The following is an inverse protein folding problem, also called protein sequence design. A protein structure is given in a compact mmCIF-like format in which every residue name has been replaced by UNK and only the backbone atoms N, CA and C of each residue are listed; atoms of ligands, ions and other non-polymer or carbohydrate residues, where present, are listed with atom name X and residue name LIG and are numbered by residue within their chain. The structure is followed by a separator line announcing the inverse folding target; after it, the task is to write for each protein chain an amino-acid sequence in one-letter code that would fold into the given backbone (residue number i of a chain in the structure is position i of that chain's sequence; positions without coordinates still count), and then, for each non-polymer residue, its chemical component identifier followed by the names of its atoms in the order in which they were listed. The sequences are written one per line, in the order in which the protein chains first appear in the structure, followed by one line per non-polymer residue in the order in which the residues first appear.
data_IF_606423453434
#
_entry.id   IF_606423453434
#
_cell.length_a   1.000
_cell.length_b   1.000
_cell.length_c   1.000
_cell.angle_alpha   90.00
_cell.angle_beta   90.00
_cell.angle_gamma   90.00
#
_symmetry.space_group_name_H-M   'P 1'
#
loop_
_entity.id
_entity.type
_entity.pdbx_description
1 polymer ?
#
# COMPACT_ATOMS: atom_id res chain seq x y z
N UNK A 1 7.91 5.29 28.67
CA UNK A 1 7.57 5.55 27.67
C UNK A 1 6.19 4.67 27.15
N UNK A 2 5.00 4.49 27.79
CA UNK A 2 3.88 3.54 27.47
C UNK A 2 3.34 3.87 26.10
N UNK A 3 3.53 3.17 25.06
CA UNK A 3 2.53 2.89 23.98
C UNK A 3 1.62 2.49 24.03
N UNK A 4 1.04 3.67 24.52
CA UNK A 4 -0.84 2.89 24.51
C UNK A 4 -1.47 1.73 23.38
N UNK A 5 -2.21 0.75 23.29
CA UNK A 5 -2.94 0.32 22.44
C UNK A 5 -2.78 0.83 21.18
N UNK A 6 -2.15 0.16 20.37
CA UNK A 6 -2.37 0.34 19.17
C UNK A 6 -3.89 0.04 18.55
N UNK A 7 -4.35 1.35 18.67
CA UNK A 7 -6.19 0.83 17.93
C UNK A 7 -6.32 0.05 16.81
N UNK A 8 -6.66 -1.12 17.76
CA UNK A 8 -7.57 -2.35 16.38
C UNK A 8 -7.54 -1.57 15.00
N UNK A 9 -6.79 -1.96 13.67
CA UNK A 9 -7.18 -1.68 12.84
C UNK A 9 -8.93 -1.48 12.30
N UNK A 10 -9.27 -0.28 12.19
CA UNK A 10 -10.76 -0.29 11.84
C UNK A 10 -11.36 -0.60 10.60
N UNK A 11 -11.65 -1.40 10.28
CA UNK A 11 -11.89 -2.33 8.78
C UNK A 11 -12.59 -1.44 7.96
N UNK A 12 -12.98 -0.30 8.71
CA UNK A 12 -13.92 1.04 7.77
C UNK A 12 -12.74 2.15 7.88
N UNK A 13 -12.38 2.44 8.65
CA UNK A 13 -10.95 3.39 8.26
C UNK A 13 -9.74 3.64 7.05
N UNK A 14 -10.16 4.25 5.76
CA UNK A 14 -9.65 4.11 5.07
C UNK A 14 -8.21 4.43 5.09
N UNK A 15 -7.91 5.66 5.77
CA UNK A 15 -6.73 5.70 6.54
C UNK A 15 -5.43 5.10 7.36
N UNK A 16 -6.36 4.06 8.10
CA UNK A 16 -5.71 3.42 8.88
C UNK A 16 -5.68 2.35 8.29
N UNK A 17 -6.63 1.41 7.70
CA UNK A 17 -6.28 0.44 6.42
C UNK A 17 -5.06 0.89 4.84
N UNK A 18 -4.83 2.01 4.52
CA UNK A 18 -3.51 2.18 4.20
C UNK A 18 -2.30 2.73 4.53
N UNK A 19 -2.11 2.61 6.30
CA UNK A 19 -0.74 3.11 6.82
C UNK A 19 -0.98 1.37 7.35
N UNK A 20 -1.37 0.67 7.37
CA UNK A 20 -1.43 -1.32 7.25
C UNK A 20 -0.76 -1.22 5.96
N UNK A 21 -1.05 -1.08 4.97
CA UNK A 21 -0.67 -1.34 3.85
C UNK A 21 0.87 -1.18 3.81
N UNK A 22 1.10 -0.09 4.32
CA UNK A 22 2.53 0.33 4.00
C UNK A 22 3.72 -0.07 4.63
N UNK A 23 2.71 -0.46 6.20
CA UNK A 23 3.76 -1.39 7.02
C UNK A 23 3.84 -2.81 6.18
N UNK A 24 3.05 -3.13 5.42
CA UNK A 24 2.78 -4.74 4.80
C UNK A 24 4.02 -4.35 3.78
N UNK A 25 4.41 -3.26 3.30
CA UNK A 25 5.31 -2.84 2.02
C UNK A 25 6.73 -2.99 2.58
N UNK A 26 6.75 -2.22 3.59
CA UNK A 26 8.03 -2.65 4.52
C UNK A 26 8.46 -3.88 5.32
N UNK A 27 7.32 -4.61 5.78
CA UNK A 27 7.49 -6.03 6.12
C UNK A 27 8.09 -6.68 4.87
N UNK A 28 8.02 -6.58 3.87
CA UNK A 28 7.99 -7.11 2.26
C UNK A 28 9.86 -6.67 1.79
N UNK A 29 9.76 -5.64 2.76
CA UNK A 29 11.08 -5.31 2.38
C UNK A 29 12.10 -6.05 3.40
N UNK A 30 11.90 -6.19 4.58
CA UNK A 30 12.82 -6.58 5.54
C UNK A 30 13.09 -8.62 5.26
N UNK A 31 11.34 -8.77 5.04
CA UNK A 31 11.82 -10.27 4.31
C UNK A 31 12.54 -10.63 2.94
N UNK A 32 13.03 -9.78 2.30
CA UNK A 32 13.81 -9.46 0.66
C UNK A 32 12.92 -9.90 -0.19
N UNK A 33 11.58 -9.74 0.13
CA UNK A 33 10.11 -10.14 -0.88
C UNK A 33 10.39 -8.91 -2.44
N UNK A 34 11.00 -7.76 -1.82
CA UNK A 34 11.26 -6.35 -2.37
C UNK A 34 12.82 -6.29 -2.27
N UNK A 35 13.69 -6.52 -3.75
CA UNK A 35 14.89 -6.86 -3.54
C UNK A 35 15.95 -6.45 -5.15
N UNK A 36 16.90 -6.70 -4.85
CA UNK A 36 17.97 -5.84 -5.76
C UNK A 36 18.29 -4.48 -6.09
N UNK A 37 19.25 -4.06 -6.75
CA UNK A 37 19.55 -2.85 -7.21
C UNK A 37 18.40 -1.86 -7.75
N UNK A 38 18.33 -0.57 -7.24
CA UNK A 38 17.18 -0.18 -7.27
C UNK A 38 16.26 -0.38 -6.70
N UNK A 39 15.90 -1.10 -5.72
CA UNK A 39 14.94 -1.71 -4.74
C UNK A 39 14.35 -0.50 -3.88
N UNK A 40 14.86 0.64 -3.34
CA UNK A 40 14.90 1.79 -2.47
C UNK A 40 14.05 2.38 -3.22
N UNK A 41 14.50 2.91 -4.68
CA UNK A 41 13.24 3.47 -5.95
C UNK A 41 12.20 3.42 -6.01
N UNK A 42 12.07 2.09 -5.60
CA UNK A 42 10.55 0.89 -5.92
C UNK A 42 9.75 0.95 -4.66
N UNK A 43 10.47 1.17 -3.48
CA UNK A 43 9.89 1.29 -2.11
C UNK A 43 9.63 3.06 -2.03
N UNK A 44 10.43 3.63 -2.28
CA UNK A 44 10.00 5.19 -2.09
C UNK A 44 8.81 6.06 -2.98
N UNK A 45 8.81 5.38 -4.58
CA UNK A 45 7.93 5.49 -5.57
C UNK A 45 6.40 4.49 -4.82
N UNK A 46 6.10 3.51 -4.19
CA UNK A 46 5.45 2.79 -3.63
C UNK A 46 4.64 3.74 -2.20
N UNK A 47 5.76 4.07 -1.83
CA UNK A 47 5.34 4.88 -0.77
C UNK A 47 4.80 6.61 -0.71
N UNK A 48 5.19 7.27 -1.75
CA UNK A 48 4.55 7.80 -2.54
C UNK A 48 2.76 7.63 -2.60
N UNK A 49 2.79 6.89 -3.67
CA UNK A 49 1.37 6.59 -3.95
C UNK A 49 0.47 6.37 -3.26
N UNK A 50 1.01 5.08 -1.52
CA UNK A 50 0.49 5.06 -0.73
C UNK A 50 -0.15 6.23 0.20
N UNK A 51 0.99 7.53 0.46
CA UNK A 51 0.61 8.56 1.03
C UNK A 51 -0.22 9.64 0.30
N UNK A 52 -0.22 9.47 -0.91
CA UNK A 52 -1.10 10.15 -2.00
C UNK A 52 -2.53 9.64 -1.55
N UNK A 53 -2.75 8.72 -1.79
CA UNK A 53 -4.00 7.50 -1.55
C UNK A 53 -4.79 8.44 -0.43
N UNK A 54 -3.75 8.32 0.79
CA UNK A 54 -4.08 8.36 2.32
C UNK A 54 -4.87 10.28 2.16
N UNK A 55 -3.71 10.93 1.88
CA UNK A 55 -4.19 12.21 1.38
C UNK A 55 -5.90 12.72 1.02
N UNK A 56 -5.55 11.84 -0.18
CA UNK A 56 -7.10 11.93 -0.84
C UNK A 56 -8.20 11.52 -0.13
N UNK A 57 -8.18 10.47 0.17
CA UNK A 57 -9.01 9.56 1.42
C UNK A 57 -9.45 10.71 2.43
N UNK A 58 -8.25 11.54 2.82
CA UNK A 58 -8.61 11.78 4.14
C UNK A 58 -9.23 13.23 3.77
N UNK A 59 -8.94 13.99 2.22
CA UNK A 59 -9.84 15.00 2.02
C UNK A 59 -11.61 14.95 1.64
N UNK A 60 -11.88 13.45 1.68
CA UNK A 60 -13.55 13.27 0.96
C UNK A 60 -13.11 12.77 -0.91
N UNK A 61 -11.67 13.07 -1.06
CA UNK A 61 -11.65 12.76 -2.81
C UNK A 61 -11.17 11.53 -3.29
N UNK A 62 -12.28 10.87 -2.81
CA UNK A 62 -12.05 9.10 -3.46
C UNK A 62 -11.60 9.02 -4.69
N UNK A 63 -12.06 9.27 -5.73
CA UNK A 63 -11.54 9.41 -7.07
C UNK A 63 -10.22 9.33 -7.33
N UNK A 64 -9.59 10.21 -6.26
CA UNK A 64 -8.38 10.57 -6.75
C UNK A 64 -7.57 9.27 -5.87
N UNK A 65 -8.05 9.16 -4.62
CA UNK A 65 -7.50 8.04 -3.68
C UNK A 65 -7.69 6.55 -4.61
N UNK A 66 -8.15 6.63 -5.31
CA UNK A 66 -9.03 4.91 -6.11
C UNK A 66 -7.39 5.33 -7.33
N UNK A 67 -7.41 6.61 -7.79
CA UNK A 67 -6.67 6.37 -8.80
C UNK A 67 -4.95 6.21 -8.51
N UNK A 68 -5.19 6.97 -7.32
CA UNK A 68 -3.32 6.79 -6.87
C UNK A 68 -3.48 4.73 -6.67
N UNK A 69 -4.22 4.23 -5.89
CA UNK A 69 -4.37 3.16 -5.69
C UNK A 69 -3.82 2.00 -6.88
N UNK A 70 -4.69 2.76 -7.90
CA UNK A 70 -4.71 1.39 -8.86
C UNK A 70 -3.23 1.93 -9.64
N UNK A 71 -2.64 3.12 -9.77
CA UNK A 71 -1.36 3.34 -10.05
C UNK A 71 -0.18 2.63 -8.67
N UNK A 72 -0.42 2.14 -8.29
CA UNK A 72 0.29 1.33 -7.08
C UNK A 72 0.51 -0.09 -7.33
N UNK A 73 -1.19 -0.75 -7.69
CA UNK A 73 -1.15 -2.02 -8.19
C UNK A 73 -0.65 -2.02 -9.87
N UNK A 74 -0.57 -0.88 -10.17
CA UNK A 74 0.18 -1.23 -11.65
C UNK A 74 1.67 -1.19 -11.81
N UNK A 75 1.99 -0.59 -10.66
CA UNK A 75 3.97 -0.21 -10.01
C UNK A 75 4.13 -2.05 -9.86
N UNK A 76 3.50 -2.49 -9.08
CA UNK A 76 3.39 -4.05 -8.31
C UNK A 76 3.46 -4.53 -9.61
N UNK A 77 2.69 -4.35 -10.19
CA UNK A 77 2.60 -5.92 -11.53
C UNK A 77 3.99 -5.24 -12.49
N UNK A 78 4.39 -3.98 -12.97
CA UNK A 78 5.13 -3.73 -13.62
C UNK A 78 6.62 -4.08 -12.87
N UNK A 79 6.57 -4.43 -11.39
CA UNK A 79 8.16 -4.87 -10.79
C UNK A 79 7.93 -6.37 -10.40
N UNK A 80 6.96 -7.01 -10.62
CA UNK A 80 7.11 -8.71 -10.39
C UNK A 80 7.59 -8.99 -11.22
N UNK A 81 8.58 -9.89 -10.19
CA UNK A 81 9.64 -10.62 -11.25
C UNK A 81 10.88 -10.15 -11.26
N UNK A 82 11.07 -8.84 -11.05
CA UNK A 82 12.25 -7.76 -11.34
C UNK A 82 12.62 -7.61 -10.02
N UNK A 83 12.20 -6.94 -9.33
CA UNK A 83 12.11 -6.30 -7.62
C UNK A 83 11.37 -7.04 -6.96
N UNK A 84 10.45 -7.79 -7.20
CA UNK A 84 9.25 -7.90 -6.53
C UNK A 84 8.87 -9.36 -6.38
N UNK A 85 9.19 -10.38 -5.52
CA UNK A 85 8.51 -11.41 -5.77
C UNK A 85 6.86 -11.71 -5.79
N UNK A 86 6.38 -12.85 -5.97
CA UNK A 86 4.93 -13.09 -6.17
C UNK A 86 4.57 -13.43 -4.75
N UNK A 87 5.15 -13.26 -3.33
CA UNK A 87 4.66 -12.99 -1.96
C UNK A 87 4.40 -12.05 -1.94
N UNK A 88 5.25 -10.79 -1.95
CA UNK A 88 5.43 -9.49 -2.14
C UNK A 88 3.90 -8.99 -2.89
N UNK A 89 3.86 -9.45 -4.09
CA UNK A 89 2.78 -8.81 -4.68
C UNK A 89 2.03 -9.31 -4.51
N UNK A 90 1.26 -10.62 -4.12
CA UNK A 90 -0.35 -10.79 -3.73
C UNK A 90 -0.45 -10.32 -2.13
N UNK A 91 0.54 -9.88 -1.46
CA UNK A 91 0.25 -9.46 -0.57
C UNK A 91 -0.24 -8.25 -0.22
N UNK A 92 0.62 -7.14 -1.43
CA UNK A 92 0.22 -6.00 -1.29
C UNK A 92 -0.97 -5.60 -2.33
N UNK A 93 -0.97 -6.64 -3.51
CA UNK A 93 -2.54 -6.30 -4.42
C UNK A 93 -3.49 -6.51 -3.64
N UNK A 94 -3.83 -7.83 -2.69
CA UNK A 94 -5.02 -8.00 -2.42
C UNK A 94 -5.56 -6.99 -1.23
N UNK A 95 -4.55 -6.38 -0.74
CA UNK A 95 -4.74 -5.65 0.29
C UNK A 95 -5.00 -3.71 0.15
N UNK A 96 -4.79 -4.06 -1.10
CA UNK A 96 -4.58 -2.71 -2.11
C UNK A 96 -6.49 -2.69 -2.94
N UNK A 97 -6.64 -4.07 -2.85
CA UNK A 97 -8.12 -4.48 -4.03
C UNK A 97 -9.21 -4.24 -2.87
N UNK A 98 -8.87 -4.74 -1.65
CA UNK A 98 -9.64 -4.64 -0.95
C UNK A 98 -9.86 -2.95 -0.04
N UNK A 99 -8.93 -2.49 -0.54
CA UNK A 99 -9.31 -0.46 0.21
C UNK A 99 -10.00 -0.39 -0.86
N UNK A 100 -9.71 -0.43 -1.85
CA UNK A 100 -10.76 -0.10 -3.19
C UNK A 100 -12.22 0.12 -3.24
N UNK A 101 -12.35 -1.29 -2.83
CA UNK A 101 -13.57 -2.01 -2.56
C UNK A 101 -14.48 -0.79 -1.41
N UNK A 102 -13.60 -0.90 -0.07
CA UNK A 102 -13.61 0.27 0.61
C UNK A 102 -13.90 1.91 -0.03
N UNK A 103 -13.97 1.91 -0.72
CA UNK A 103 -13.54 3.08 -1.89
C UNK A 103 -14.73 3.50 -2.66
N UNK A 104 -15.42 2.28 -2.80
CA UNK A 104 -16.34 2.33 -3.79
C UNK A 104 -16.46 1.89 -4.96
N UNK A 105 -14.72 1.39 -5.23
CA UNK A 105 -14.64 1.00 -6.81
C UNK A 105 -14.70 -0.20 -6.54
N UNK A 106 -15.21 -0.98 -8.05
CA UNK A 106 -15.87 -2.41 -7.85
C UNK A 106 -14.54 -3.28 -7.98
#
# INVERSE_FOLDING_TARGET
MTVGPTQPLSLTDIGQLLDFLASLKHQAVSLGWIYGPGSDGIVQSLDAKLTAAKASAASGDDKTAINQLNAFINELQAQRGKHLNDNAFYLLQANAQFILSKLGSP
#
